data_IF_001155299630
#
_entry.id   IF_001155299630
#
_cell.length_a   1.000
_cell.length_b   1.000
_cell.length_c   1.000
_cell.angle_alpha   90.00
_cell.angle_beta   90.00
_cell.angle_gamma   90.00
#
_symmetry.space_group_name_H-M   'P 1'
#
loop_
_entity.id
_entity.type
_entity.pdbx_description
1 polymer ?
#
# COMPACT_ATOMS: atom_id res chain seq x y z
N UNK A 1 8.41 -0.68 -4.20
CA UNK A 1 7.03 -0.46 -4.63
C UNK A 1 6.14 -1.41 -5.41
N UNK A 2 5.07 -2.16 -4.62
CA UNK A 2 4.20 -3.14 -5.71
C UNK A 2 3.01 -2.45 -6.62
N UNK A 3 2.90 -2.97 -7.62
CA UNK A 3 1.99 -2.34 -8.09
C UNK A 3 0.61 -3.43 -8.31
N UNK A 4 -0.54 -2.19 -8.68
CA UNK A 4 -1.16 -2.85 -9.27
C UNK A 4 -1.74 -4.35 -9.92
N UNK A 5 -1.92 -5.44 -9.67
CA UNK A 5 -1.65 -6.79 -10.47
C UNK A 5 -0.70 -7.74 -9.75
N UNK A 6 0.37 -7.00 -9.01
CA UNK A 6 1.26 -7.82 -8.27
C UNK A 6 0.51 -8.57 -7.24
N UNK A 7 1.39 -9.67 -6.46
CA UNK A 7 1.17 -10.36 -5.51
C UNK A 7 1.69 -9.64 -4.29
N UNK A 8 0.44 -9.72 -3.15
CA UNK A 8 0.74 -9.21 -1.91
C UNK A 8 1.69 -10.25 -1.14
N UNK A 9 2.63 -9.69 -0.50
CA UNK A 9 3.77 -10.66 -0.16
C UNK A 9 3.18 -11.14 1.18
N UNK A 10 2.13 -10.65 2.15
CA UNK A 10 1.21 -11.10 3.22
C UNK A 10 0.41 -12.11 3.17
N UNK A 11 -0.71 -12.44 1.75
CA UNK A 11 -1.40 -13.25 1.97
C UNK A 11 -1.61 -14.06 0.59
N UNK A 12 -1.20 -13.72 -0.81
CA UNK A 12 -0.48 -14.07 -1.87
C UNK A 12 -1.37 -13.68 -2.98
N UNK A 13 -2.68 -13.04 -2.44
CA UNK A 13 -3.47 -12.74 -3.44
C UNK A 13 -3.34 -11.23 -4.84
N UNK A 14 -3.77 -11.59 -5.46
CA UNK A 14 -3.90 -10.36 -6.47
C UNK A 14 -3.57 -8.63 -5.96
N UNK A 15 -3.28 -7.75 -5.75
CA UNK A 15 -3.41 -6.64 -5.10
C UNK A 15 -4.27 -5.77 -6.10
N UNK A 16 -5.18 -5.34 -5.64
CA UNK A 16 -5.96 -4.41 -6.15
C UNK A 16 -6.10 -2.87 -5.04
N UNK A 17 -5.40 -2.07 -5.02
CA UNK A 17 -5.32 -1.02 -4.98
C UNK A 17 -6.33 -0.06 -5.53
N UNK A 18 -6.96 1.05 -4.74
CA UNK A 18 -7.39 2.24 -5.51
C UNK A 18 -6.25 3.28 -5.43
N UNK A 19 -6.82 4.06 -6.69
CA UNK A 19 -5.63 5.32 -6.43
C UNK A 19 -5.76 6.25 -5.82
N UNK A 20 -6.21 6.41 -5.04
CA UNK A 20 -6.59 7.34 -4.23
C UNK A 20 -6.94 7.64 -2.76
N UNK A 21 -6.64 6.30 -2.45
CA UNK A 21 -6.79 5.51 -1.09
C UNK A 21 -4.93 4.92 -0.55
N UNK A 22 -4.77 5.30 0.79
CA UNK A 22 -3.43 4.82 1.39
C UNK A 22 -3.75 2.70 0.73
N UNK A 23 -2.45 2.79 0.54
CA UNK A 23 -2.12 1.46 -0.32
C UNK A 23 -2.15 -0.11 0.24
N UNK A 24 -3.32 -0.51 1.05
CA UNK A 24 -3.85 -1.62 1.47
C UNK A 24 -4.51 -2.65 0.74
N UNK A 25 -3.85 -3.80 1.35
CA UNK A 25 -4.35 -5.51 0.78
C UNK A 25 -5.48 -5.47 0.99
N UNK A 26 -6.42 -5.43 -0.21
CA UNK A 26 -8.10 -5.62 0.40
C UNK A 26 -8.34 -7.36 0.64
N UNK A 27 -7.19 -7.99 0.12
CA UNK A 27 -7.36 -9.93 0.37
C UNK A 27 -6.99 -10.17 2.28
N UNK A 28 -6.08 -9.40 2.83
CA UNK A 28 -5.50 -9.07 4.44
C UNK A 28 -5.32 -7.88 5.03
N UNK A 29 -6.31 -6.79 4.39
CA UNK A 29 -6.34 -5.48 5.25
C UNK A 29 -4.85 -4.76 5.40
N UNK A 30 -3.64 -5.66 5.15
CA UNK A 30 -2.18 -5.08 5.21
C UNK A 30 -1.57 -3.95 4.49
N UNK A 31 -1.26 -2.85 4.93
CA UNK A 31 -0.69 -1.66 4.20
C UNK A 31 0.20 -2.19 3.43
N UNK A 32 0.57 -2.23 2.01
CA UNK A 32 1.42 -2.38 0.99
C UNK A 32 2.00 -0.91 0.61
N UNK A 33 3.08 -0.50 0.40
CA UNK A 33 3.21 0.62 -0.21
C UNK A 33 3.76 1.63 0.62
N UNK A 34 3.79 1.30 1.79
CA UNK A 34 4.15 2.13 3.11
C UNK A 34 5.02 3.44 2.25
N UNK A 35 4.71 4.59 1.45
CA UNK A 35 5.48 5.35 0.98
C UNK A 35 6.06 6.37 1.78
N UNK A 36 7.51 6.46 2.11
CA UNK A 36 7.89 6.83 3.29
C UNK A 36 7.83 7.63 3.28
N UNK A 37 7.13 8.72 2.30
CA UNK A 37 6.91 10.47 2.42
C UNK A 37 5.95 10.78 2.90
N UNK A 38 5.04 10.14 3.80
CA UNK A 38 4.63 9.87 5.02
C UNK A 38 5.47 10.69 6.39
N UNK A 39 6.75 10.60 6.16
CA UNK A 39 7.32 11.60 7.04
C UNK A 39 7.72 12.57 6.68
N UNK A 40 6.97 13.32 6.17
CA UNK A 40 6.82 15.03 6.36
C UNK A 40 6.74 15.09 8.10
N UNK A 41 7.48 15.03 8.94
CA UNK A 41 7.63 15.58 9.76
C UNK A 41 7.81 16.53 10.17
N UNK A 42 7.06 18.34 10.85
CA UNK A 42 7.39 19.24 11.28
C UNK A 42 7.68 20.52 10.55
N UNK A 43 6.83 21.61 10.49
CA UNK A 43 6.85 23.27 10.31
C UNK A 43 7.57 23.95 9.81
N UNK A 44 6.47 24.97 9.17
CA UNK A 44 6.35 25.66 9.19
C UNK A 44 5.25 26.94 8.65
#
# INVERSE_FOLDING_TARGET
MFQQGDLCPHCGLIIIMPTDLQAECLGCGEEINQDPADDYDEEE
#
